data_IF_691951326638
#
_entry.id   IF_691951326638
#
_cell.length_a   1.000
_cell.length_b   1.000
_cell.length_c   1.000
_cell.angle_alpha   90.00
_cell.angle_beta   90.00
_cell.angle_gamma   90.00
#
_symmetry.space_group_name_H-M   'P 1'
#
loop_
_entity.id
_entity.type
_entity.pdbx_description
1 polymer ?
#
# COMPACT_ATOMS: atom_id res chain seq x y z
N UNK A 1 21.35 -26.67 3.46
CA UNK A 1 21.49 -25.13 3.34
C UNK A 1 21.58 -24.52 1.64
N UNK A 2 20.26 -24.62 1.73
CA UNK A 2 20.44 -23.76 0.39
C UNK A 2 20.03 -22.12 -0.08
N UNK A 3 20.24 -21.54 -0.50
CA UNK A 3 20.43 -19.67 -0.79
C UNK A 3 19.48 -20.28 -2.31
N UNK A 4 17.90 -19.45 -2.18
CA UNK A 4 17.49 -19.57 -3.47
C UNK A 4 17.69 -18.16 -3.86
N UNK A 5 18.93 -17.81 -4.91
CA UNK A 5 18.45 -16.24 -5.61
C UNK A 5 17.25 -16.87 -6.65
N UNK A 6 16.11 -16.08 -6.85
CA UNK A 6 15.05 -16.23 -8.10
C UNK A 6 15.86 -14.79 -8.96
N UNK A 7 16.34 -15.43 -10.11
CA UNK A 7 16.51 -14.65 -11.41
C UNK A 7 16.04 -14.20 -11.92
N UNK A 8 16.06 -12.71 -12.71
CA UNK A 8 15.40 -12.01 -13.70
C UNK A 8 15.38 -13.07 -15.40
N UNK A 9 13.92 -13.19 -16.00
CA UNK A 9 14.35 -13.31 -17.31
C UNK A 9 13.73 -12.81 -18.32
N UNK A 10 14.16 -12.15 -19.20
CA UNK A 10 13.54 -11.38 -19.83
C UNK A 10 13.28 -11.84 -21.39
N UNK A 11 12.24 -12.14 -22.00
CA UNK A 11 12.27 -12.25 -23.12
C UNK A 11 11.79 -11.35 -24.46
N UNK A 12 12.92 -11.64 -25.38
CA UNK A 12 12.19 -10.56 -26.57
C UNK A 12 11.97 -11.29 -27.78
N UNK A 13 10.88 -10.80 -28.41
CA UNK A 13 10.31 -11.56 -29.42
C UNK A 13 10.10 -9.94 -30.37
N UNK A 14 9.94 -9.91 -31.60
CA UNK A 14 10.17 -8.57 -32.45
C UNK A 14 8.95 -8.93 -33.25
N UNK A 15 8.29 -8.22 -33.71
CA UNK A 15 6.51 -8.55 -34.64
C UNK A 15 6.73 -6.58 -34.65
N UNK A 16 7.01 -6.29 -35.96
CA UNK A 16 6.38 -4.84 -36.47
C UNK A 16 4.76 -4.58 -36.67
N UNK A 17 4.21 -4.27 -36.36
CA UNK A 17 2.52 -3.70 -36.91
C UNK A 17 2.18 -2.62 -35.79
N UNK A 18 1.73 -2.00 -36.10
CA UNK A 18 1.23 -0.44 -35.77
C UNK A 18 0.21 -0.53 -35.23
N UNK A 19 0.28 -0.76 -33.70
CA UNK A 19 -0.85 -0.60 -33.02
C UNK A 19 -0.63 0.44 -32.36
N UNK A 20 -1.31 1.46 -32.19
CA UNK A 20 -1.13 2.68 -31.24
C UNK A 20 -1.90 2.29 -30.23
N UNK A 21 -0.68 2.36 -28.52
CA UNK A 21 -1.04 1.69 -28.02
C UNK A 21 -1.57 2.35 -27.11
N UNK A 22 -2.92 1.84 -26.73
CA UNK A 22 -3.58 2.33 -25.32
C UNK A 22 -2.73 2.43 -24.36
N UNK A 23 -1.84 3.79 -24.42
CA UNK A 23 -1.39 3.91 -22.75
C UNK A 23 -2.29 3.97 -22.10
N UNK A 24 -2.25 2.74 -21.18
CA UNK A 24 -2.91 2.67 -20.09
C UNK A 24 -2.72 3.56 -19.13
N UNK A 25 -3.76 4.40 -18.94
CA UNK A 25 -4.01 5.29 -17.99
C UNK A 25 -3.62 4.79 -16.47
N UNK A 26 -2.29 5.62 -15.88
CA UNK A 26 -1.92 5.13 -14.93
C UNK A 26 -0.63 4.38 -14.68
N UNK A 27 -0.31 2.97 -15.68
CA UNK A 27 0.79 2.45 -16.39
C UNK A 27 1.28 1.66 -15.06
N UNK A 28 1.15 1.54 -14.42
CA UNK A 28 1.17 0.59 -13.53
C UNK A 28 0.81 -0.93 -13.37
N UNK A 29 2.58 -1.66 -14.14
CA UNK A 29 1.86 -3.52 -14.18
C UNK A 29 2.00 -4.00 -13.41
N UNK A 30 0.98 -5.26 -13.09
CA UNK A 30 1.06 -6.34 -11.96
C UNK A 30 2.08 -6.40 -11.81
N UNK A 31 2.60 -6.54 -10.44
CA UNK A 31 4.17 -7.09 -10.10
C UNK A 31 5.59 -6.38 -10.27
N UNK A 32 5.27 -4.90 -10.95
CA UNK A 32 6.18 -4.12 -10.95
C UNK A 32 6.01 -2.97 -10.16
N UNK A 33 7.33 -2.22 -9.35
CA UNK A 33 7.10 -1.07 -8.65
C UNK A 33 7.31 -0.05 -9.55
N UNK A 34 6.36 0.90 -9.44
CA UNK A 34 7.09 1.84 -10.38
C UNK A 34 6.79 3.48 -9.80
N UNK A 35 7.55 4.22 -9.63
CA UNK A 35 7.27 5.59 -9.25
C UNK A 35 6.41 6.30 -10.00
N UNK A 36 5.60 7.07 -9.07
CA UNK A 36 4.66 8.15 -10.04
C UNK A 36 4.03 9.32 -9.18
N UNK A 37 3.99 10.15 -9.85
CA UNK A 37 3.15 11.89 -9.42
C UNK A 37 1.57 11.25 -8.24
N UNK A 38 1.37 12.37 -7.94
CA UNK A 38 0.38 11.94 -7.25
C UNK A 38 -0.80 12.34 -8.01
N UNK A 39 -0.84 12.56 -9.21
CA UNK A 39 -1.85 12.83 -10.10
C UNK A 39 -1.86 11.34 -10.81
N UNK A 40 -0.69 10.59 -11.11
CA UNK A 40 -1.20 9.45 -11.55
C UNK A 40 -1.65 8.46 -10.41
N UNK A 41 -0.61 8.62 -9.51
CA UNK A 41 -1.73 8.06 -8.21
C UNK A 41 -3.41 7.95 -8.01
N UNK A 42 -3.70 8.99 -8.01
CA UNK A 42 -5.07 9.32 -8.50
C UNK A 42 -5.37 8.83 -9.63
N UNK A 43 -5.24 8.83 -10.73
CA UNK A 43 -5.81 8.20 -12.06
C UNK A 43 -5.61 6.54 -11.58
N UNK A 44 -4.43 5.85 -11.00
CA UNK A 44 -4.44 4.68 -10.79
C UNK A 44 -5.66 4.33 -9.90
N UNK A 45 -6.02 5.28 -8.32
CA UNK A 45 -6.89 4.69 -7.59
C UNK A 45 -8.82 4.77 -8.56
N UNK A 46 -8.44 5.88 -9.21
CA UNK A 46 -10.04 5.59 -9.72
C UNK A 46 -10.66 4.17 -10.86
N UNK A 47 -9.26 3.38 -10.99
CA UNK A 47 -9.55 2.48 -11.60
C UNK A 47 -9.39 1.40 -10.30
N UNK A 48 -8.40 1.34 -9.09
CA UNK A 48 -8.13 0.16 -8.38
C UNK A 48 -8.82 1.03 -6.85
N UNK A 49 -9.69 0.29 -6.44
CA UNK A 49 -10.63 0.77 -5.19
C UNK A 49 -10.35 -0.29 -4.23
N UNK A 50 -10.28 -0.13 -3.15
CA UNK A 50 -9.60 1.03 -2.90
C UNK A 50 -8.27 1.67 -2.66
N UNK A 51 -7.28 2.63 -2.50
CA UNK A 51 -6.15 3.01 -2.30
C UNK A 51 -6.00 4.31 -0.93
N UNK A 52 -5.40 3.74 -0.24
CA UNK A 52 -4.76 4.29 0.88
C UNK A 52 -3.43 5.01 0.94
N UNK A 53 -3.31 6.74 1.13
CA UNK A 53 -1.81 6.98 1.33
C UNK A 53 -2.10 7.95 2.27
N UNK A 54 -1.00 8.27 2.97
CA UNK A 54 -0.62 9.28 3.71
C UNK A 54 -0.18 10.77 3.39
N UNK A 55 -0.76 11.49 2.18
CA UNK A 55 -0.67 12.42 1.36
C UNK A 55 0.58 12.69 0.56
N UNK A 56 1.26 13.71 -0.05
CA UNK A 56 2.72 13.98 -0.38
C UNK A 56 3.00 14.36 0.73
N UNK A 57 4.61 13.91 0.69
CA UNK A 57 5.90 13.95 1.66
C UNK A 57 7.04 14.58 1.06
N UNK A 58 7.31 15.66 1.75
CA UNK A 58 8.50 16.49 1.44
C UNK A 58 9.77 15.81 1.22
N UNK A 59 10.44 15.73 0.58
CA UNK A 59 12.01 14.63 -0.06
C UNK A 59 11.64 13.43 0.05
N UNK A 60 10.28 13.15 -0.68
CA UNK A 60 10.23 11.78 -1.29
C UNK A 60 9.37 11.32 -2.60
N UNK A 61 9.58 10.61 -2.78
CA UNK A 61 8.89 9.83 -4.13
C UNK A 61 7.87 9.01 -3.97
N UNK A 62 6.55 8.81 -4.72
CA UNK A 62 5.49 7.98 -4.38
C UNK A 62 5.89 6.41 -5.20
N UNK A 63 6.07 5.61 -4.56
CA UNK A 63 5.89 4.22 -5.84
C UNK A 63 4.69 3.34 -5.31
N UNK A 64 4.47 3.01 -6.55
CA UNK A 64 2.70 2.13 -6.54
C UNK A 64 3.15 0.69 -6.78
N UNK A 65 2.76 -0.36 -6.24
CA UNK A 65 3.00 -1.65 -6.44
C UNK A 65 1.27 -2.34 -6.19
N UNK A 66 1.13 -3.04 -7.74
CA UNK A 66 -0.27 -3.77 -7.49
C UNK A 66 0.57 -5.26 -7.72
N UNK A 67 -0.45 -5.95 -6.85
CA UNK A 67 0.00 -7.35 -6.88
C UNK A 67 -0.92 -8.60 -7.62
N UNK A 68 -0.72 -9.53 -7.97
CA UNK A 68 -1.59 -10.44 -8.22
C UNK A 68 -2.32 -11.13 -7.30
N UNK A 69 -2.28 -10.73 -5.99
CA UNK A 69 -3.38 -11.13 -4.91
C UNK A 69 -4.47 -9.94 -4.51
N UNK A 70 -4.11 -8.99 -5.52
CA UNK A 70 -4.73 -8.23 -5.29
C UNK A 70 -4.44 -7.03 -4.11
N UNK A 71 -3.73 -7.28 -3.91
CA UNK A 71 -2.70 -6.03 -2.63
C UNK A 71 -1.60 -4.51 -3.66
N UNK A 72 -2.37 -4.09 -2.95
CA UNK A 72 -1.87 -2.38 -3.27
C UNK A 72 -0.36 -2.08 -2.16
N UNK A 73 0.44 -1.19 -2.65
CA UNK A 73 1.62 -0.82 -2.01
C UNK A 73 1.73 0.53 -2.17
N UNK A 74 1.32 1.78 -1.55
CA UNK A 74 1.81 3.07 -1.73
C UNK A 74 2.98 3.21 -0.57
N UNK A 75 4.36 3.05 -1.18
CA UNK A 75 5.99 3.40 -0.38
C UNK A 75 6.39 4.58 -0.81
N UNK A 76 6.87 5.38 0.01
CA UNK A 76 7.71 6.81 -0.07
C UNK A 76 8.67 6.56 0.25
N UNK A 77 9.57 6.78 -0.61
CA UNK A 77 11.27 6.35 -0.93
C UNK A 77 11.51 7.97 -1.50
N UNK A 78 12.79 8.00 -0.36
CA UNK A 78 13.90 9.20 -0.65
C UNK A 78 13.74 9.21 -2.26
N UNK A 79 14.14 10.87 -2.66
CA UNK A 79 14.23 10.84 -3.90
C UNK A 79 15.30 10.75 -4.68
N UNK A 80 15.34 9.72 -5.75
CA UNK A 80 16.55 9.59 -6.58
C UNK A 80 16.73 8.19 -5.71
N UNK A 81 15.46 7.58 -4.99
CA UNK A 81 15.71 6.24 -4.60
C UNK A 81 14.79 5.23 -5.61
N UNK A 82 15.53 4.50 -6.24
CA UNK A 82 15.30 3.40 -7.42
C UNK A 82 13.67 2.89 -7.34
N UNK A 83 12.89 2.26 -7.80
CA UNK A 83 12.12 1.94 -7.87
C UNK A 83 11.95 -0.16 -7.83
N UNK A 84 11.35 -0.17 -6.31
CA UNK A 84 11.66 -1.64 -6.07
C UNK A 84 12.75 -1.51 -4.91
N UNK A 85 13.10 -0.95 -4.36
CA UNK A 85 14.57 -0.59 -3.40
C UNK A 85 14.10 -1.92 -2.42
N UNK A 86 14.80 -2.57 -1.78
CA UNK A 86 15.00 -3.11 -0.87
C UNK A 86 14.73 -2.78 0.98
N UNK A 87 14.94 -1.27 0.70
CA UNK A 87 15.33 -0.78 2.13
C UNK A 87 13.82 -0.27 2.17
N UNK A 88 13.55 -0.42 3.87
CA UNK A 88 12.50 -0.23 4.34
C UNK A 88 11.80 1.25 4.73
N UNK A 89 10.74 1.66 3.96
CA UNK A 89 10.10 3.15 3.55
C UNK A 89 8.33 3.03 4.64
N UNK A 90 8.18 4.40 4.71
CA UNK A 90 6.76 4.48 5.33
C UNK A 90 6.05 3.55 4.21
N UNK A 91 4.99 3.02 4.06
CA UNK A 91 4.55 1.85 3.51
C UNK A 91 3.04 1.49 3.80
N UNK A 92 1.72 2.39 2.57
CA UNK A 92 0.61 1.63 3.24
C UNK A 92 -0.08 0.79 1.82
N UNK A 93 -0.41 -0.65 2.55
CA UNK A 93 -0.39 -1.18 1.79
C UNK A 93 -2.21 -1.55 2.40
N UNK A 94 -2.98 -1.85 0.87
CA UNK A 94 -3.85 -2.16 0.81
C UNK A 94 -4.61 -3.68 0.79
N UNK A 95 -4.80 -4.33 1.32
CA UNK A 95 -5.01 -6.18 1.26
C UNK A 95 -6.45 -6.28 0.88
N UNK A 96 -6.75 -6.35 -0.05
CA UNK A 96 -8.06 -6.73 -0.83
C UNK A 96 -8.79 -8.18 -0.51
N UNK A 97 -9.97 -8.50 -0.58
CA UNK A 97 -10.55 -9.71 -0.70
C UNK A 97 -10.11 -10.62 0.65
N UNK A 98 -10.07 -10.05 1.85
CA UNK A 98 -9.64 -10.64 3.13
C UNK A 98 -11.00 -10.09 3.87
N UNK A 99 -11.73 -10.57 5.06
CA UNK A 99 -12.52 -10.19 6.22
C UNK A 99 -11.13 -9.56 7.18
N UNK A 100 -11.20 -8.04 6.97
CA UNK A 100 -9.84 -7.15 7.82
C UNK A 100 -10.84 -6.75 8.83
N UNK A 101 -11.99 -6.53 8.92
CA UNK A 101 -12.70 -5.97 10.18
C UNK A 101 -13.12 -6.88 11.11
N UNK A 102 -13.18 -8.29 10.65
CA UNK A 102 -13.60 -9.61 11.77
C UNK A 102 -12.34 -10.27 12.61
N UNK A 103 -11.54 -9.91 11.57
CA UNK A 103 -9.53 -10.20 12.07
C UNK A 103 -9.31 -9.18 12.73
N UNK A 104 -9.26 -8.10 12.66
CA UNK A 104 -8.90 -7.13 13.55
C UNK A 104 -9.78 -6.79 14.76
N UNK A 105 -11.21 -7.34 15.09
CA UNK A 105 -12.12 -6.76 15.73
C UNK A 105 -11.72 -8.37 16.70
N UNK A 106 -11.76 -9.04 16.19
CA UNK A 106 -11.39 -10.38 17.52
C UNK A 106 -10.04 -11.07 17.95
N UNK A 107 -9.28 -9.63 17.18
CA UNK A 107 -8.05 -9.71 18.20
C UNK A 107 -7.74 -9.82 19.78
N UNK A 108 -6.54 -10.98 19.89
CA UNK A 108 -6.59 -10.98 21.29
C UNK A 108 -5.81 -9.30 21.84
N UNK A 109 -6.79 -9.03 22.77
CA UNK A 109 -5.99 -7.33 23.84
C UNK A 109 -5.18 -7.73 24.19
N UNK A 110 -4.43 -9.46 24.93
CA UNK A 110 -3.59 -9.20 25.72
C UNK A 110 -2.15 -9.42 24.80
N UNK A 111 -2.52 -9.01 23.17
CA UNK A 111 -1.58 -8.88 22.02
C UNK A 111 -1.27 -7.73 21.32
N UNK A 112 -2.17 -7.52 21.32
CA UNK A 112 -2.93 -5.99 20.61
C UNK A 112 -3.34 -5.50 21.12
N UNK A 113 -3.34 -3.84 21.29
CA UNK A 113 -4.33 -2.63 21.56
C UNK A 113 -5.05 -2.77 20.30
N UNK A 114 -6.22 -2.80 20.11
CA UNK A 114 -8.01 -2.44 19.63
C UNK A 114 -8.28 -1.27 20.34
N UNK A 115 -8.61 -0.73 19.02
CA UNK A 115 -9.88 0.67 19.33
C UNK A 115 -10.69 0.96 17.98
N UNK A 116 -12.10 1.36 18.48
CA UNK A 116 -13.11 1.35 16.97
C UNK A 116 -13.00 3.15 17.07
N UNK A 117 -12.63 3.16 15.80
CA UNK A 117 -12.13 4.76 15.08
C UNK A 117 -13.50 5.49 14.62
N UNK A 118 -13.81 6.89 15.03
CA UNK A 118 -14.61 7.58 14.36
C UNK A 118 -14.83 7.33 13.11
N UNK A 119 -16.25 6.79 12.43
CA UNK A 119 -16.70 6.49 10.84
C UNK A 119 -16.31 4.68 10.96
N UNK A 120 -16.47 4.39 12.02
CA UNK A 120 -16.98 3.01 12.14
C UNK A 120 -15.46 1.46 11.59
N UNK A 121 -14.33 2.47 11.64
CA UNK A 121 -13.15 1.47 11.49
C UNK A 121 -12.99 0.94 13.26
N UNK A 122 -12.02 -0.17 12.40
CA UNK A 122 -11.72 -0.85 13.95
C UNK A 122 -9.91 -0.59 13.39
N UNK A 123 -9.03 -0.34 14.34
CA UNK A 123 -8.02 0.20 14.23
C UNK A 123 -7.16 -0.90 15.31
N UNK A 124 -5.71 -1.38 14.73
CA UNK A 124 -5.10 -2.69 15.62
C UNK A 124 -3.77 -2.44 15.67
N UNK A 125 -3.03 -2.36 16.84
CA UNK A 125 -1.72 -2.47 16.82
C UNK A 125 -1.00 -3.66 17.38
N UNK A 126 -0.67 -4.26 17.11
CA UNK A 126 -0.06 -5.76 17.75
C UNK A 126 1.25 -5.12 18.18
N UNK A 127 1.71 -6.58 19.52
CA UNK A 127 2.77 -6.06 20.00
C UNK A 127 3.97 -6.68 19.51
N UNK A 128 3.87 -7.42 18.70
CA UNK A 128 4.89 -8.28 17.52
C UNK A 128 5.57 -7.48 16.64
N UNK A 129 4.31 -6.60 16.50
CA UNK A 129 4.70 -5.75 15.01
C UNK A 129 4.39 -4.58 15.34
N UNK A 130 5.50 -3.52 16.09
CA UNK A 130 5.13 -2.39 16.77
C UNK A 130 5.05 -1.11 15.41
N UNK A 131 5.67 -1.60 14.79
CA UNK A 131 5.91 -0.66 13.43
C UNK A 131 4.77 -0.52 12.34
N UNK A 132 3.81 -1.33 12.55
CA UNK A 132 2.38 -1.46 11.63
C UNK A 132 0.97 -1.26 12.88
N UNK A 133 0.92 -0.53 12.19
CA UNK A 133 -0.94 0.05 12.66
C UNK A 133 -1.66 -1.07 11.70
N UNK A 134 -2.98 -1.51 11.77
CA UNK A 134 -3.64 -1.51 10.23
C UNK A 134 -5.25 -1.15 11.33
N UNK A 135 -5.97 -1.49 10.05
CA UNK A 135 -7.27 -0.46 10.22
C UNK A 135 -8.32 -1.36 8.60
N UNK A 136 -9.47 -1.45 9.72
CA UNK A 136 -10.70 -1.76 8.61
C UNK A 136 -12.09 -1.07 8.73
N UNK A 137 -12.88 -1.61 7.86
CA UNK A 137 -14.33 -0.80 8.05
C UNK A 137 -15.51 -2.52 7.68
N UNK A 138 -16.44 -2.26 8.51
CA UNK A 138 -17.20 -3.41 8.76
C UNK A 138 -17.83 -3.82 6.56
N UNK A 139 -17.91 -5.08 6.80
CA UNK A 139 -18.01 -5.59 5.27
C UNK A 139 -17.51 -4.28 3.98
N UNK A 140 -16.26 -4.40 4.05
CA UNK A 140 -14.94 -3.43 3.31
C UNK A 140 -14.76 -4.26 2.27
N UNK A 141 -14.52 -5.61 2.65
CA UNK A 141 -13.41 -6.51 2.26
C UNK A 141 -12.02 -6.20 1.80
N UNK A 142 -11.39 -5.27 2.53
CA UNK A 142 -9.95 -5.29 2.97
C UNK A 142 -9.40 -5.09 4.07
N UNK A 143 -8.26 -4.78 4.48
CA UNK A 143 -7.95 -4.09 5.30
C UNK A 143 -6.54 -3.41 4.40
N UNK A 144 -6.23 -2.34 5.57
CA UNK A 144 -4.91 -1.33 5.37
C UNK A 144 -4.18 -1.67 6.74
N UNK A 145 -2.89 -1.78 5.90
CA UNK A 145 -1.49 -1.82 6.98
C UNK A 145 -0.76 -0.50 6.77
N UNK A 146 -0.74 0.49 7.86
CA UNK A 146 0.44 1.31 8.00
C UNK A 146 2.03 0.83 8.40
N UNK A 147 2.89 0.72 7.92
CA UNK A 147 3.98 0.05 8.38
C UNK A 147 4.60 1.83 8.04
N UNK A 148 5.70 2.14 9.08
CA UNK A 148 6.66 2.83 9.77
C UNK A 148 7.99 2.30 9.92
N UNK A 149 9.22 2.55 9.32
CA UNK A 149 10.51 2.18 9.92
C UNK A 149 10.85 2.49 11.41
N UNK A 150 10.08 3.95 11.37
CA UNK A 150 10.00 5.09 12.71
C UNK A 150 9.10 4.18 14.02
N UNK A 151 9.52 3.77 14.78
CA UNK A 151 8.67 3.03 15.83
C UNK A 151 7.22 4.15 16.30
N UNK A 152 6.32 4.07 16.56
CA UNK A 152 5.17 4.59 16.96
C UNK A 152 4.65 5.51 15.81
N UNK A 153 5.47 5.40 14.83
CA UNK A 153 4.74 6.87 13.44
C UNK A 153 3.61 6.21 12.85
N UNK A 154 3.25 4.32 12.83
CA UNK A 154 2.68 4.43 12.16
C UNK A 154 1.05 4.21 12.83
N UNK A 155 1.00 4.49 14.18
CA UNK A 155 0.33 4.87 14.42
C UNK A 155 -0.51 6.28 15.08
N UNK A 156 0.68 6.81 15.28
CA UNK A 156 0.25 8.28 15.25
C UNK A 156 -0.27 9.10 13.68
N UNK A 157 0.14 8.04 12.50
CA UNK A 157 -0.40 8.67 11.34
C UNK A 157 -1.83 8.26 11.24
N UNK A 158 -2.02 6.75 12.02
CA UNK A 158 -3.55 6.89 11.66
C UNK A 158 -4.38 7.12 12.68
N UNK A 159 -4.12 7.61 14.05
CA UNK A 159 -4.54 7.96 15.19
C UNK A 159 -5.03 9.85 14.55
N UNK A 160 -4.10 10.44 14.02
CA UNK A 160 -4.46 11.75 13.49
C UNK A 160 -5.30 12.15 12.22
N UNK A 161 -5.76 10.96 11.78
CA UNK A 161 -6.62 11.09 10.41
C UNK A 161 -5.05 11.38 9.58
N UNK A 162 -3.99 11.52 9.10
CA UNK A 162 -3.16 11.40 8.11
C UNK A 162 -3.60 10.45 7.22
N UNK A 163 -3.76 8.92 7.32
CA UNK A 163 -4.21 8.07 6.04
C UNK A 163 -5.60 8.63 5.31
N UNK A 164 -5.49 8.55 4.60
CA UNK A 164 -6.84 9.30 3.63
C UNK A 164 -6.75 8.47 2.36
N UNK A 165 -8.33 8.12 1.98
CA UNK A 165 -8.27 7.63 0.35
C UNK A 165 -7.49 8.38 -0.64
N UNK A 166 -7.07 7.76 -1.26
CA UNK A 166 -6.94 8.68 -2.58
C UNK A 166 -7.75 9.14 -3.38
N UNK A 167 -8.15 10.25 -3.88
CA UNK A 167 -9.20 11.16 -4.49
C UNK A 167 -10.20 10.88 -3.76
N UNK A 168 -10.05 11.23 -2.72
CA UNK A 168 -11.22 11.44 -1.55
C UNK A 168 -11.48 12.64 -1.02
N UNK A 169 -12.37 13.31 -1.36
CA UNK A 169 -12.32 14.81 -0.50
C UNK A 169 -12.51 14.45 0.99
N UNK A 170 -11.81 14.80 1.82
CA UNK A 170 -12.36 15.02 3.31
C UNK A 170 -13.38 15.74 3.64
#
# INVERSE_FOLDING_TARGET
MAVVVAVFAGWMLRGSGDAVGAEDAGGVEVGVPKIVSAEELEEFASKHYPVYWAGERPDSELEVTLTTKNAIFVRYLPEGTEAGSDDQHLTIATYGDIDGYDALSNADEEVADVAEAQGGAIIATFNERPRSTYFSFQNAGFQVEVFSPQEGQSKTLTDEGEIRLVGGTS
#
